data_IF_474697295755
#
_entry.id   IF_474697295755
#
_cell.length_a   1.000
_cell.length_b   1.000
_cell.length_c   1.000
_cell.angle_alpha   90.00
_cell.angle_beta   90.00
_cell.angle_gamma   90.00
#
_symmetry.space_group_name_H-M   'P 1'
#
loop_
_entity.id
_entity.type
_entity.pdbx_description
1 polymer ?
#
# COMPACT_ATOMS: atom_id res chain seq x y z
N UNK A 1 49.31 -31.70 49.44
CA UNK A 1 49.89 -30.15 49.81
C UNK A 1 49.62 -29.58 48.20
N UNK A 2 48.23 -29.94 47.83
CA UNK A 2 47.10 -28.61 47.81
C UNK A 2 47.69 -27.75 48.52
N UNK A 3 47.45 -26.35 47.25
CA UNK A 3 47.02 -25.09 47.22
C UNK A 3 46.00 -24.51 46.64
N UNK A 4 45.04 -24.61 46.76
CA UNK A 4 43.39 -24.67 46.07
C UNK A 4 43.91 -22.91 45.61
N UNK A 5 43.24 -22.54 44.88
CA UNK A 5 43.04 -21.15 44.58
C UNK A 5 41.43 -20.73 44.43
N UNK A 6 40.95 -19.50 45.36
CA UNK A 6 40.27 -19.37 45.47
C UNK A 6 39.15 -18.58 44.30
N UNK A 7 38.12 -19.42 44.25
CA UNK A 7 36.50 -18.55 43.49
C UNK A 7 36.62 -17.66 42.83
N UNK A 8 36.52 -17.79 41.62
CA UNK A 8 36.27 -17.02 40.50
C UNK A 8 34.57 -17.01 40.36
N UNK A 9 34.46 -17.74 40.38
CA UNK A 9 32.40 -17.90 40.51
C UNK A 9 32.01 -16.97 41.81
N UNK A 10 32.27 -16.16 42.66
CA UNK A 10 31.27 -15.54 43.21
C UNK A 10 31.19 -14.33 43.25
N UNK A 11 32.36 -13.48 42.42
CA UNK A 11 32.16 -12.42 41.65
C UNK A 11 31.51 -12.17 40.74
N UNK A 12 31.12 -13.08 40.00
CA UNK A 12 29.97 -12.99 38.88
C UNK A 12 28.61 -12.97 39.04
N UNK A 13 28.50 -13.86 40.01
CA UNK A 13 27.04 -13.67 41.35
C UNK A 13 26.65 -12.54 41.46
N UNK A 14 27.41 -12.03 42.14
CA UNK A 14 27.30 -10.52 42.88
C UNK A 14 26.70 -9.27 42.25
N UNK A 15 27.18 -8.83 40.50
CA UNK A 15 27.09 -8.68 39.75
C UNK A 15 25.82 -8.25 39.11
N UNK A 16 25.22 -9.76 38.89
CA UNK A 16 24.05 -10.19 38.24
C UNK A 16 23.04 -10.01 39.13
N UNK A 17 23.11 -9.65 40.72
CA UNK A 17 22.15 -9.65 41.70
C UNK A 17 21.65 -7.82 41.87
N UNK A 18 23.23 -7.46 41.63
CA UNK A 18 22.80 -5.80 41.92
C UNK A 18 22.00 -5.18 40.54
N UNK A 19 22.11 -5.73 39.33
CA UNK A 19 21.64 -5.87 37.77
C UNK A 19 20.57 -5.72 38.29
N UNK A 20 19.56 -7.19 38.52
CA UNK A 20 18.31 -7.28 38.54
C UNK A 20 17.56 -6.90 39.95
N UNK A 21 18.15 -6.17 40.92
CA UNK A 21 18.08 -5.00 41.47
C UNK A 21 17.19 -3.61 41.10
N UNK A 22 18.37 -3.51 40.27
CA UNK A 22 17.98 -1.91 39.68
C UNK A 22 17.71 -2.13 39.11
N UNK A 23 17.35 -3.29 37.97
CA UNK A 23 15.99 -2.99 37.38
C UNK A 23 14.75 -3.41 37.65
N UNK A 24 14.23 -3.65 38.41
CA UNK A 24 13.19 -4.20 39.30
C UNK A 24 12.69 -2.84 39.97
N UNK A 25 13.48 -2.27 40.35
CA UNK A 25 13.78 -0.50 40.86
C UNK A 25 12.99 0.59 39.84
N UNK A 26 13.99 0.46 38.91
CA UNK A 26 13.38 1.36 37.82
C UNK A 26 12.16 1.02 37.50
N UNK A 27 11.70 -0.18 37.38
CA UNK A 27 10.60 -0.33 36.42
C UNK A 27 9.41 -0.37 37.44
N UNK A 28 9.62 -0.49 38.98
CA UNK A 28 8.10 -0.23 39.93
C UNK A 28 8.05 1.44 40.42
N UNK A 29 9.03 2.04 39.70
CA UNK A 29 9.45 3.39 39.95
C UNK A 29 8.40 4.36 38.84
N UNK A 30 8.81 3.78 37.76
CA UNK A 30 8.29 4.13 36.72
C UNK A 30 6.80 3.58 36.28
N UNK A 31 6.63 2.97 37.00
CA UNK A 31 4.66 1.78 37.15
C UNK A 31 3.99 2.73 38.53
N UNK A 32 4.69 3.75 38.97
CA UNK A 32 4.45 3.97 40.23
C UNK A 32 4.00 5.96 39.86
N UNK A 33 4.18 6.24 38.99
CA UNK A 33 4.08 7.72 38.41
C UNK A 33 3.35 7.96 37.21
N UNK A 34 3.05 7.27 36.16
CA UNK A 34 1.96 6.92 35.47
C UNK A 34 0.68 7.49 36.11
N UNK A 35 -0.09 8.10 35.91
CA UNK A 35 -1.49 8.49 35.64
C UNK A 35 -1.90 6.74 35.87
N UNK A 36 -2.55 5.91 36.55
CA UNK A 36 -3.17 4.43 36.28
C UNK A 36 -4.59 5.38 35.91
N UNK A 37 -4.73 5.39 34.54
CA UNK A 37 -5.63 5.71 34.02
C UNK A 37 -6.61 4.08 34.57
N UNK A 38 -7.74 4.49 35.47
CA UNK A 38 -8.82 3.47 35.68
C UNK A 38 -9.29 2.81 34.72
N UNK A 39 -8.75 1.70 35.05
CA UNK A 39 -9.15 0.32 33.85
C UNK A 39 -10.89 1.12 33.50
N UNK A 40 -10.89 2.05 31.71
CA UNK A 40 -12.47 2.49 31.83
C UNK A 40 -12.90 1.32 31.56
N UNK A 41 -14.38 0.42 31.96
CA UNK A 41 -14.99 -0.02 31.03
C UNK A 41 -15.40 -0.27 29.33
N UNK A 42 -14.71 0.32 28.55
CA UNK A 42 -14.82 1.00 28.07
C UNK A 42 -14.02 0.23 26.06
N UNK A 43 -14.04 -1.55 26.66
CA UNK A 43 -14.06 -1.96 25.71
C UNK A 43 -15.68 -2.93 25.40
N UNK A 44 -15.43 -2.41 23.96
CA UNK A 44 -17.09 -3.20 23.43
C UNK A 44 -17.12 -4.81 23.72
N UNK A 45 -18.60 -4.88 24.81
CA UNK A 45 -18.72 -6.33 25.17
C UNK A 45 -18.47 -7.48 23.60
N UNK A 46 -18.48 -8.96 24.08
CA UNK A 46 -18.22 -9.72 23.09
C UNK A 46 -19.76 -9.56 22.07
N UNK A 47 -21.04 -9.43 22.99
CA UNK A 47 -22.05 -9.34 22.08
C UNK A 47 -21.90 -7.99 20.79
N UNK A 48 -21.78 -6.85 21.48
CA UNK A 48 -21.51 -5.86 20.57
C UNK A 48 -20.52 -5.51 19.41
N UNK A 49 -19.36 -6.34 19.91
CA UNK A 49 -18.34 -6.99 18.73
C UNK A 49 -18.47 -7.80 17.48
N UNK A 50 -19.91 -8.61 17.97
CA UNK A 50 -20.34 -9.71 17.05
C UNK A 50 -21.45 -9.05 16.23
N UNK A 51 -22.36 -8.01 16.88
CA UNK A 51 -23.24 -7.63 16.57
C UNK A 51 -22.66 -6.23 15.66
N UNK A 52 -21.73 -5.47 15.69
CA UNK A 52 -20.80 -5.08 14.79
C UNK A 52 -20.68 -5.55 13.53
N UNK A 53 -19.79 -6.71 13.97
CA UNK A 53 -19.61 -7.64 12.51
C UNK A 53 -20.13 -7.71 11.69
N UNK A 54 -21.53 -8.21 12.30
CA UNK A 54 -22.92 -8.71 11.79
C UNK A 54 -23.32 -7.55 10.54
N UNK A 55 -23.21 -6.47 11.19
CA UNK A 55 -23.59 -5.17 10.60
C UNK A 55 -22.93 -4.66 9.34
N UNK A 56 -21.34 -4.79 9.58
CA UNK A 56 -20.21 -4.54 8.71
C UNK A 56 -20.54 -5.89 7.66
N UNK A 57 -20.87 -7.04 7.91
CA UNK A 57 -21.29 -7.98 6.66
C UNK A 57 -22.43 -7.46 5.74
N UNK A 58 -23.32 -6.98 6.56
CA UNK A 58 -24.55 -6.59 5.90
C UNK A 58 -24.78 -5.15 5.04
N UNK A 59 -23.77 -4.78 5.45
CA UNK A 59 -23.49 -3.47 4.52
C UNK A 59 -22.36 -3.84 3.84
N UNK A 60 -21.70 -4.71 3.70
CA UNK A 60 -21.00 -5.10 2.46
C UNK A 60 -21.82 -5.53 1.12
N UNK A 61 -22.97 -6.79 2.07
CA UNK A 61 -24.05 -7.12 0.79
C UNK A 61 -25.12 -6.60 0.47
N UNK A 62 -25.34 -5.39 1.23
CA UNK A 62 -26.19 -4.43 0.28
C UNK A 62 -24.96 -3.09 -0.47
N UNK A 63 -24.06 -2.86 -0.32
CA UNK A 63 -23.10 -2.52 -1.17
C UNK A 63 -22.86 -3.42 -2.57
N UNK A 64 -22.34 -4.59 -2.27
CA UNK A 64 -22.13 -5.24 -3.73
C UNK A 64 -23.13 -6.16 -4.07
N UNK A 65 -24.20 -6.01 -3.61
CA UNK A 65 -25.51 -6.74 -4.24
C UNK A 65 -25.99 -4.96 -4.95
N UNK A 66 -26.46 -3.90 -4.55
CA UNK A 66 -26.29 -2.92 -5.32
C UNK A 66 -25.19 -2.50 -6.55
N UNK A 67 -23.90 -2.68 -6.07
CA UNK A 67 -23.25 -2.90 -7.18
C UNK A 67 -23.32 -3.74 -8.68
N UNK A 68 -23.53 -5.18 -8.52
CA UNK A 68 -24.45 -6.16 -9.00
C UNK A 68 -25.90 -6.04 -10.02
N UNK A 69 -26.55 -5.31 -8.67
CA UNK A 69 -27.88 -5.01 -9.75
C UNK A 69 -27.59 -4.03 -10.67
N UNK A 70 -27.06 -2.45 -10.53
CA UNK A 70 -27.21 -1.74 -10.98
C UNK A 70 -26.17 -1.02 -11.99
N UNK A 71 -24.78 -1.90 -11.92
CA UNK A 71 -23.39 -1.38 -12.25
C UNK A 71 -22.41 -2.31 -13.43
N UNK A 72 -22.67 -3.35 -12.68
CA UNK A 72 -21.69 -4.81 -13.35
C UNK A 72 -22.35 -4.73 -14.76
N UNK A 73 -21.23 -4.50 -15.57
CA UNK A 73 -19.99 -4.46 -15.65
C UNK A 73 -19.34 -3.63 -15.26
N UNK A 74 -19.71 -2.60 -15.31
CA UNK A 74 -19.29 -1.31 -14.95
C UNK A 74 -18.12 -1.08 -14.03
N UNK A 75 -16.79 -0.24 -14.12
CA UNK A 75 -16.31 -0.10 -12.41
C UNK A 75 -16.73 0.62 -11.41
N UNK A 76 -17.95 1.00 -11.70
CA UNK A 76 -18.25 2.03 -10.14
C UNK A 76 -20.08 2.07 -10.36
N UNK A 77 -20.73 1.91 -9.26
CA UNK A 77 -21.78 2.27 -9.13
C UNK A 77 -22.31 3.89 -8.52
N UNK A 78 -23.13 4.10 -9.01
CA UNK A 78 -23.43 5.76 -8.59
C UNK A 78 -24.70 5.85 -7.33
N UNK A 79 -24.54 5.40 -6.27
CA UNK A 79 -25.62 4.54 -5.55
C UNK A 79 -26.77 5.29 -5.37
N UNK A 80 -27.23 6.58 -5.33
CA UNK A 80 -28.21 7.80 -5.25
C UNK A 80 -28.67 7.42 -6.66
N UNK A 81 -28.46 7.27 -7.97
CA UNK A 81 -28.99 7.22 -9.38
C UNK A 81 -29.01 5.97 -9.75
N UNK A 82 -28.56 4.83 -8.89
CA UNK A 82 -28.74 3.80 -9.30
C UNK A 82 -28.59 3.54 -10.88
N UNK A 83 -26.74 4.25 -11.35
CA UNK A 83 -26.38 3.93 -13.04
C UNK A 83 -25.30 3.87 -12.44
N UNK A 84 -24.22 2.83 -13.96
CA UNK A 84 -23.12 2.38 -13.82
C UNK A 84 -22.45 3.82 -14.00
N UNK A 85 -21.09 3.92 -13.51
CA UNK A 85 -19.89 4.88 -13.39
C UNK A 85 -18.55 3.76 -14.78
N UNK A 86 -18.43 4.36 -15.95
CA UNK A 86 -17.20 3.87 -16.09
C UNK A 86 -16.35 5.56 -16.92
N UNK A 87 -15.10 4.59 -17.73
CA UNK A 87 -14.52 6.07 -18.06
C UNK A 87 -15.27 7.10 -18.91
N UNK A 88 -14.74 8.00 -18.82
CA UNK A 88 -15.32 8.78 -20.18
C UNK A 88 -14.20 9.39 -20.93
N UNK A 89 -14.95 8.56 -22.31
CA UNK A 89 -14.16 8.03 -23.25
C UNK A 89 -13.89 9.45 -24.45
N UNK A 90 -14.98 10.59 -24.27
CA UNK A 90 -15.21 11.62 -24.94
C UNK A 90 -14.11 12.65 -24.44
N UNK A 91 -14.29 12.37 -23.39
CA UNK A 91 -12.97 13.78 -22.51
C UNK A 91 -11.77 12.86 -22.01
N UNK A 92 -11.14 12.80 -22.68
CA UNK A 92 -9.71 11.79 -22.26
C UNK A 92 -9.23 12.48 -20.83
N UNK A 93 -9.32 13.79 -21.04
CA UNK A 93 -8.68 14.65 -20.09
C UNK A 93 -9.64 14.44 -18.51
N UNK A 94 -10.61 13.82 -18.25
CA UNK A 94 -11.14 13.65 -17.09
C UNK A 94 -10.63 12.67 -15.79
N UNK A 95 -9.19 13.29 -15.51
CA UNK A 95 -8.44 12.62 -14.60
C UNK A 95 -8.90 12.43 -13.24
N UNK A 96 -10.13 12.90 -12.73
CA UNK A 96 -10.68 12.79 -11.35
C UNK A 96 -11.58 11.53 -11.83
N UNK A 97 -11.63 10.78 -12.73
CA UNK A 97 -12.99 9.83 -13.54
C UNK A 97 -12.38 8.69 -14.07
N UNK A 98 -11.25 8.82 -15.00
CA UNK A 98 -10.41 8.49 -16.13
C UNK A 98 -9.19 7.72 -15.27
N UNK A 99 -8.86 8.28 -14.42
CA UNK A 99 -7.44 8.33 -13.45
C UNK A 99 -7.38 6.17 -12.68
N UNK A 100 -8.79 6.07 -12.43
CA UNK A 100 -9.40 4.78 -11.79
C UNK A 100 -10.36 4.16 -12.71
N UNK A 101 -11.03 4.54 -13.53
CA UNK A 101 -11.98 3.77 -14.10
C UNK A 101 -11.40 3.30 -15.83
N UNK A 102 -11.49 2.11 -16.06
CA UNK A 102 -10.92 1.38 -17.37
C UNK A 102 -11.10 0.33 -18.15
N UNK A 103 -12.86 0.46 -17.60
CA UNK A 103 -13.70 -0.53 -17.91
C UNK A 103 -13.27 -2.21 -17.81
N UNK A 104 -12.77 -2.20 -16.67
CA UNK A 104 -12.20 -3.41 -16.05
C UNK A 104 -12.93 -4.32 -15.19
N UNK A 105 -14.17 -3.45 -14.75
CA UNK A 105 -15.45 -3.99 -13.53
C UNK A 105 -14.28 -3.51 -11.93
N UNK A 106 -13.89 -2.47 -11.87
CA UNK A 106 -13.17 -2.61 -10.77
C UNK A 106 -13.80 -2.50 -9.24
N UNK A 107 -14.77 -2.24 -9.28
CA UNK A 107 -15.44 -2.81 -7.84
C UNK A 107 -15.71 -3.95 -7.66
N UNK A 108 -15.46 -4.93 -8.73
CA UNK A 108 -15.48 -6.16 -8.82
C UNK A 108 -14.03 -7.10 -8.06
N UNK A 109 -13.10 -6.19 -8.87
CA UNK A 109 -12.13 -6.85 -8.68
C UNK A 109 -11.11 -5.81 -7.37
N UNK A 110 -12.00 -4.92 -6.82
CA UNK A 110 -10.93 -4.48 -5.73
C UNK A 110 -11.57 -5.11 -4.40
N UNK A 111 -13.08 -5.89 -4.98
CA UNK A 111 -13.62 -6.37 -3.37
C UNK A 111 -13.39 -7.70 -2.94
N UNK A 112 -12.26 -8.56 -4.36
CA UNK A 112 -12.35 -9.43 -4.27
C UNK A 112 -11.63 -10.41 -2.86
N UNK A 113 -10.91 -9.85 -2.13
CA UNK A 113 -9.94 -10.31 -0.77
C UNK A 113 -11.02 -9.22 0.60
N UNK A 114 -12.38 -8.66 0.55
CA UNK A 114 -13.06 -8.15 1.30
C UNK A 114 -14.20 -9.27 1.39
N UNK A 115 -14.05 -10.41 0.69
CA UNK A 115 -15.04 -11.85 0.43
C UNK A 115 -14.17 -12.92 1.32
N UNK A 116 -12.88 -12.36 1.71
CA UNK A 116 -12.16 -13.23 2.11
C UNK A 116 -11.86 -12.92 3.56
N UNK A 117 -11.92 -11.87 3.94
CA UNK A 117 -12.46 -11.14 5.32
C UNK A 117 -13.26 -11.80 5.96
N UNK A 118 -14.19 -11.14 4.96
CA UNK A 118 -16.00 -11.73 5.47
C UNK A 118 -16.15 -13.12 5.46
N UNK A 119 -14.77 -14.38 4.95
CA UNK A 119 -15.22 -15.64 5.23
C UNK A 119 -16.28 -15.87 4.45
N UNK A 120 -16.63 -15.20 2.96
CA UNK A 120 -17.33 -15.67 1.91
C UNK A 120 -16.74 -16.27 1.22
N UNK A 121 -16.68 -17.52 0.98
CA UNK A 121 -15.91 -18.40 0.15
C UNK A 121 -16.77 -18.80 -1.13
N UNK A 122 -17.86 -19.10 -0.54
CA UNK A 122 -18.91 -18.98 -2.08
C UNK A 122 -19.01 -17.72 -2.74
N UNK A 123 -19.28 -16.58 -2.79
CA UNK A 123 -19.12 -14.98 -2.99
C UNK A 123 -17.70 -15.41 -3.54
N UNK A 124 -16.65 -15.23 -2.63
CA UNK A 124 -14.70 -14.58 -3.46
C UNK A 124 -15.05 -16.03 -5.06
N UNK A 125 -15.81 -17.14 -4.29
CA UNK A 125 -15.43 -18.01 -5.99
C UNK A 125 -16.35 -17.42 -7.21
N UNK A 126 -17.99 -17.12 -6.75
CA UNK A 126 -18.82 -16.06 -8.00
C UNK A 126 -17.89 -15.65 -8.45
N UNK A 127 -17.33 -14.70 -7.31
CA UNK A 127 -16.43 -13.41 -7.97
C UNK A 127 -15.48 -13.88 -8.93
N UNK A 128 -14.17 -14.55 -8.58
CA UNK A 128 -13.70 -15.28 -9.51
C UNK A 128 -13.94 -15.50 -10.36
N UNK A 129 -15.21 -16.31 -10.78
CA UNK A 129 -15.19 -16.58 -12.39
C UNK A 129 -16.54 -15.45 -13.07
N UNK A 130 -16.95 -14.32 -12.60
CA UNK A 130 -17.21 -13.69 -13.07
C UNK A 130 -16.17 -12.41 -13.76
N UNK A 131 -15.17 -12.38 -13.06
CA UNK A 131 -13.96 -11.41 -13.83
C UNK A 131 -13.44 -12.19 -14.44
N UNK A 132 -13.08 -13.73 -14.54
CA UNK A 132 -12.58 -14.81 -16.04
C UNK A 132 -13.28 -14.21 -17.29
N UNK A 133 -14.88 -14.11 -17.16
CA UNK A 133 -16.26 -14.11 -17.96
C UNK A 133 -16.01 -12.52 -18.52
N UNK A 134 -16.35 -11.37 -17.93
CA UNK A 134 -16.18 -10.25 -18.14
C UNK A 134 -15.01 -9.37 -18.16
N UNK A 135 -14.07 -9.47 -17.62
CA UNK A 135 -12.85 -8.98 -17.15
C UNK A 135 -11.79 -8.85 -18.40
N UNK A 136 -11.27 -7.55 -18.87
CA UNK A 136 -10.58 -7.76 -19.72
C UNK A 136 -9.86 -6.35 -19.78
N UNK A 137 -8.45 -6.84 -20.06
CA UNK A 137 -7.45 -5.34 -19.60
C UNK A 137 -7.26 -4.91 -21.28
N UNK A 138 -7.29 -5.06 -22.34
CA UNK A 138 -7.24 -4.89 -23.32
C UNK A 138 -7.81 -3.88 -24.06
N UNK A 139 -7.84 -2.40 -23.17
CA UNK A 139 -8.91 -1.51 -23.45
C UNK A 139 -8.91 -0.36 -24.15
N UNK A 140 -9.68 0.03 -24.48
CA UNK A 140 -8.80 1.66 -25.23
C UNK A 140 -9.28 2.66 -23.68
N UNK A 141 -8.88 2.51 -22.71
CA UNK A 141 -9.07 3.35 -21.74
C UNK A 141 -8.00 3.84 -21.03
N UNK A 142 -7.74 5.66 -20.57
CA UNK A 142 -6.94 6.10 -20.08
C UNK A 142 -6.94 5.88 -18.66
N UNK A 143 -5.80 5.19 -18.31
CA UNK A 143 -5.67 5.21 -16.42
C UNK A 143 -4.34 6.18 -15.86
N UNK A 144 -4.48 5.47 -14.50
CA UNK A 144 -3.44 5.91 -13.89
C UNK A 144 -2.40 5.19 -13.40
N UNK A 145 -1.25 4.85 -13.72
CA UNK A 145 -0.51 3.82 -13.28
C UNK A 145 -0.34 3.51 -11.52
N UNK A 146 -0.47 4.58 -11.09
CA UNK A 146 -0.81 4.73 -9.88
C UNK A 146 -2.24 3.96 -9.14
N UNK A 147 -3.11 4.09 -9.46
CA UNK A 147 -4.11 3.62 -8.93
C UNK A 147 -4.44 1.99 -9.27
N UNK A 148 -4.28 2.30 -10.70
CA UNK A 148 -4.14 0.63 -11.40
C UNK A 148 -3.41 -0.11 -10.71
N UNK A 149 -2.27 -0.28 -10.15
CA UNK A 149 -1.44 -0.69 -9.57
C UNK A 149 -1.94 -1.02 -8.14
N UNK A 150 -2.48 0.27 -7.27
CA UNK A 150 -3.02 -0.40 -6.10
C UNK A 150 -4.09 -1.15 -6.46
N UNK A 151 -5.28 -0.66 -7.04
CA UNK A 151 -6.37 -1.25 -6.92
C UNK A 151 -6.58 -2.47 -7.99
N UNK A 152 -6.51 -2.66 -9.17
CA UNK A 152 -6.61 -3.52 -10.20
C UNK A 152 -5.27 -4.49 -10.08
N UNK A 153 -4.02 -4.77 -10.18
CA UNK A 153 -3.05 -5.12 -9.66
C UNK A 153 -2.92 -5.75 -8.78
N UNK A 154 -2.92 -5.20 -7.62
CA UNK A 154 -3.34 -5.59 -6.28
C UNK A 154 -4.63 -6.39 -5.99
N UNK A 155 -5.74 -6.36 -6.62
CA UNK A 155 -7.14 -7.21 -6.44
C UNK A 155 -7.04 -8.17 -6.82
N UNK A 156 -6.21 -8.25 -8.42
CA UNK A 156 -5.62 -9.64 -9.14
C UNK A 156 -4.64 -10.42 -8.22
N UNK A 157 -3.68 -10.05 -7.99
CA UNK A 157 -2.58 -10.76 -7.09
C UNK A 157 -3.01 -11.44 -6.01
N UNK A 158 -3.90 -10.33 -4.86
CA UNK A 158 -4.38 -10.74 -3.66
C UNK A 158 -5.28 -11.85 -3.72
N UNK A 159 -5.98 -11.71 -4.74
CA UNK A 159 -7.27 -12.66 -5.38
C UNK A 159 -6.25 -13.79 -5.94
N UNK A 160 -5.70 -13.61 -6.02
CA UNK A 160 -4.32 -14.91 -7.00
C UNK A 160 -3.69 -15.74 -5.53
N UNK A 161 -3.43 -14.87 -4.57
CA UNK A 161 -2.70 -15.45 -3.90
C UNK A 161 -4.07 -16.36 -2.43
N UNK A 162 -5.47 -15.51 -2.49
CA UNK A 162 -6.41 -16.16 -1.89
C UNK A 162 -7.12 -17.33 -2.49
N UNK A 163 -6.87 -17.54 -4.01
CA UNK A 163 -7.48 -18.74 -4.82
C UNK A 163 -6.41 -19.95 -4.84
N UNK A 164 -5.15 -20.18 -4.55
CA UNK A 164 -4.34 -20.86 -5.14
C UNK A 164 -3.48 -21.18 -3.31
N UNK A 165 -3.22 -20.24 -2.24
CA UNK A 165 -2.68 -20.48 -0.85
C UNK A 165 -3.99 -21.44 0.03
N UNK A 166 -3.38 -22.81 0.28
CA UNK A 166 -4.72 -23.54 1.45
C UNK A 166 -4.33 -22.57 2.39
N UNK A 167 -3.41 -22.09 2.98
CA UNK A 167 -2.96 -21.42 4.39
C UNK A 167 -4.59 -20.26 4.27
N UNK A 168 -4.93 -19.54 3.63
CA UNK A 168 -5.50 -18.34 3.68
C UNK A 168 -6.79 -18.94 3.86
N UNK A 169 -6.91 -20.15 3.14
CA UNK A 169 -8.98 -20.54 3.46
C UNK A 169 -9.78 -20.82 2.24
N UNK A 170 -9.68 -19.80 1.61
CA UNK A 170 -10.04 -19.08 0.04
C UNK A 170 -9.87 -20.24 -1.28
N UNK A 171 -9.07 -21.14 -1.41
CA UNK A 171 -8.39 -21.73 -1.97
C UNK A 171 -9.79 -22.67 -3.03
N UNK A 172 -9.50 -22.19 -4.17
CA UNK A 172 -10.13 -22.87 -5.15
C UNK A 172 -9.85 -23.82 -6.39
N UNK A 173 -10.82 -25.19 -5.93
CA UNK A 173 -9.95 -26.66 -6.92
C UNK A 173 -9.83 -26.18 -8.19
N UNK A 174 -10.76 -25.81 -8.69
CA UNK A 174 -10.44 -25.68 -10.38
C UNK A 174 -9.86 -24.50 -10.60
N UNK A 175 -9.20 -23.65 -10.22
CA UNK A 175 -8.72 -22.19 -10.39
C UNK A 175 -7.25 -22.52 -11.10
N UNK A 176 -7.62 -22.02 -12.28
CA UNK A 176 -6.01 -22.05 -13.41
C UNK A 176 -5.45 -21.09 -13.27
N UNK A 177 -5.27 -20.07 -12.81
CA UNK A 177 -4.31 -18.53 -12.49
C UNK A 177 -4.99 -17.90 -13.48
N UNK A 178 -6.27 -17.39 -13.66
CA UNK A 178 -6.73 -16.79 -14.80
C UNK A 178 -6.63 -15.04 -13.80
N UNK A 179 -6.67 -15.01 -12.64
CA UNK A 179 -6.54 -13.67 -12.07
C UNK A 179 -5.11 -12.98 -12.29
N UNK A 180 -3.94 -14.48 -11.86
CA UNK A 180 -2.17 -14.15 -12.32
C UNK A 180 -2.15 -13.88 -13.90
N UNK A 181 -2.66 -14.49 -14.51
CA UNK A 181 -3.50 -14.19 -16.06
C UNK A 181 -2.97 -12.73 -16.12
N UNK A 182 -4.44 -11.99 -16.21
CA UNK A 182 -4.63 -10.71 -15.99
C UNK A 182 -3.74 -9.68 -15.27
N UNK A 183 -3.11 -10.19 -13.98
CA UNK A 183 -2.50 -9.26 -13.48
C UNK A 183 -1.15 -9.40 -14.29
N UNK A 184 -0.79 -9.88 -14.90
CA UNK A 184 0.36 -10.30 -16.16
C UNK A 184 0.30 -9.19 -17.01
N UNK A 185 -0.63 -9.52 -17.54
CA UNK A 185 -1.14 -8.42 -18.91
C UNK A 185 -1.43 -7.38 -18.66
N UNK A 186 -1.98 -6.77 -17.47
CA UNK A 186 -1.83 -5.77 -16.99
C UNK A 186 -0.37 -4.79 -16.35
N UNK A 187 0.31 -5.79 -15.98
CA UNK A 187 1.59 -5.51 -15.87
C UNK A 187 2.43 -5.21 -16.63
N UNK A 188 2.56 -5.83 -18.08
CA UNK A 188 2.72 -5.74 -19.25
C UNK A 188 2.47 -4.35 -20.10
N UNK A 189 1.06 -4.03 -19.75
CA UNK A 189 0.71 -2.46 -20.29
C UNK A 189 1.38 -1.07 -19.67
N UNK A 190 1.36 -1.55 -18.02
CA UNK A 190 2.08 -0.27 -17.20
C UNK A 190 3.56 -0.16 -17.38
N UNK A 191 4.24 -1.21 -17.89
CA UNK A 191 6.31 -1.13 -18.30
C UNK A 191 6.14 -0.12 -18.95
N UNK A 192 5.36 0.11 -20.33
CA UNK A 192 5.77 1.23 -21.18
C UNK A 192 5.76 2.91 -20.10
N UNK A 193 5.31 3.06 -19.32
CA UNK A 193 5.53 4.07 -18.61
C UNK A 193 6.34 4.64 -17.96
N UNK A 194 7.01 3.58 -17.33
CA UNK A 194 8.90 3.61 -17.28
C UNK A 194 9.79 3.63 -18.11
N UNK A 195 9.49 2.74 -19.85
CA UNK A 195 10.74 3.03 -20.61
C UNK A 195 10.41 4.00 -21.78
N UNK A 196 9.18 4.76 -21.43
CA UNK A 196 9.12 5.98 -21.98
C UNK A 196 9.51 7.60 -21.24
N UNK A 197 9.59 7.22 -19.84
CA UNK A 197 10.46 7.98 -19.02
C UNK A 197 11.29 8.69 -19.57
N UNK A 198 12.31 9.68 -19.87
CA UNK A 198 13.49 10.16 -19.72
C UNK A 198 13.79 10.24 -18.25
N UNK A 199 13.92 10.02 -17.40
CA UNK A 199 13.91 9.49 -15.66
C UNK A 199 13.57 8.20 -15.79
N UNK A 200 13.89 7.83 -14.23
CA UNK A 200 13.39 6.39 -14.00
C UNK A 200 12.76 6.97 -13.16
N UNK A 201 11.44 7.72 -12.93
CA UNK A 201 10.18 7.93 -12.71
C UNK A 201 9.21 7.71 -13.66
N UNK A 202 8.18 6.82 -13.36
CA UNK A 202 7.02 6.37 -14.30
C UNK A 202 6.77 7.97 -15.07
N UNK A 203 6.23 7.68 -15.99
CA UNK A 203 5.00 8.56 -16.63
C UNK A 203 3.73 8.05 -16.02
N UNK A 204 2.89 9.24 -15.34
CA UNK A 204 2.00 9.17 -14.44
C UNK A 204 0.59 8.00 -15.34
N UNK A 205 0.50 8.60 -16.74
CA UNK A 205 -0.49 7.87 -17.27
C UNK A 205 -0.72 6.59 -18.48
N UNK A 206 -1.08 5.94 -18.70
CA UNK A 206 -1.18 5.34 -20.38
C UNK A 206 -2.26 4.80 -20.51
N UNK A 207 -2.58 4.66 -21.86
CA UNK A 207 -3.65 4.15 -22.04
C UNK A 207 -3.62 2.41 -22.26
N UNK A 208 -4.55 1.81 -21.76
CA UNK A 208 -4.11 0.52 -21.89
C UNK A 208 -4.01 -0.68 -23.04
N UNK A 209 -4.91 0.15 -23.85
CA UNK A 209 -4.38 -0.73 -25.47
C UNK A 209 -3.53 0.14 -26.23
N UNK A 210 -3.47 1.24 -26.04
CA UNK A 210 -1.74 2.65 -27.05
C UNK A 210 -0.83 2.54 -26.46
N UNK A 211 -0.82 2.33 -24.94
CA UNK A 211 0.65 2.94 -24.23
C UNK A 211 0.57 4.14 -23.34
N UNK A 212 1.70 4.51 -23.42
CA UNK A 212 1.97 5.87 -22.50
C UNK A 212 1.85 7.00 -23.73
N UNK A 213 1.26 8.06 -23.35
CA UNK A 213 0.99 9.64 -23.98
C UNK A 213 1.79 10.84 -22.59
N UNK A 214 2.21 11.47 -23.52
CA UNK A 214 2.84 11.98 -22.86
C UNK A 214 1.34 13.77 -23.19
N UNK A 215 1.53 14.10 -21.65
CA UNK A 215 0.73 15.00 -21.10
C UNK A 215 1.93 16.76 -20.58
N UNK A 216 1.55 16.96 -21.33
CA UNK A 216 2.26 18.70 -20.77
C UNK A 216 1.48 19.44 -19.31
N UNK A 217 1.87 19.97 -18.22
CA UNK A 217 3.26 19.82 -17.45
C UNK A 217 3.05 18.35 -17.47
N UNK A 218 5.01 17.98 -17.39
CA UNK A 218 5.11 16.42 -17.01
C UNK A 218 5.20 15.89 -15.55
N UNK A 219 3.81 16.05 -14.98
CA UNK A 219 4.01 16.26 -13.29
C UNK A 219 3.41 14.70 -12.89
N UNK A 220 4.16 14.52 -11.54
CA UNK A 220 3.72 13.09 -10.78
C UNK A 220 3.65 13.59 -9.39
N UNK A 221 3.37 12.88 -8.72
CA UNK A 221 3.55 12.81 -7.27
C UNK A 221 4.24 11.81 -6.59
N UNK A 222 4.70 12.31 -5.55
CA UNK A 222 5.74 11.48 -4.35
C UNK A 222 4.93 9.64 -4.42
N UNK A 223 3.99 9.55 -3.98
CA UNK A 223 3.18 8.49 -3.69
C UNK A 223 3.06 8.13 -5.47
N UNK A 224 2.99 8.39 -6.22
CA UNK A 224 1.91 7.70 -7.51
C UNK A 224 3.38 7.14 -8.21
N UNK A 225 4.53 7.58 -7.91
CA UNK A 225 6.01 7.27 -8.24
C UNK A 225 6.26 6.47 -7.13
N UNK A 226 5.88 5.80 -6.12
CA UNK A 226 6.96 5.59 -5.17
C UNK A 226 5.98 4.05 -4.89
N UNK A 227 4.83 3.95 -5.04
CA UNK A 227 3.88 3.33 -4.81
C UNK A 227 3.78 2.24 -5.69
N UNK A 228 4.50 1.65 -5.89
CA UNK A 228 4.24 0.35 -6.91
C UNK A 228 4.99 -0.82 -6.40
N UNK A 229 5.83 -0.85 -5.89
CA UNK A 229 6.74 -1.69 -5.54
C UNK A 229 6.23 -2.97 -5.05
N UNK A 230 5.09 -3.06 -4.64
CA UNK A 230 4.44 -4.65 -3.62
C UNK A 230 4.14 -5.26 -4.66
N UNK A 231 3.21 -4.78 -5.68
CA UNK A 231 2.48 -5.14 -6.19
C UNK A 231 3.43 -6.09 -7.61
N UNK A 232 4.66 -4.66 -8.03
CA UNK A 232 5.29 -5.06 -9.09
C UNK A 232 6.00 -6.26 -8.74
N UNK A 233 6.84 -6.29 -7.14
CA UNK A 233 7.89 -7.26 -6.96
C UNK A 233 7.42 -8.30 -7.08
N UNK A 234 5.93 -8.48 -6.27
CA UNK A 234 5.12 -9.34 -6.07
C UNK A 234 4.82 -10.07 -7.36
N UNK A 235 4.23 -9.62 -8.31
CA UNK A 235 3.90 -10.17 -9.90
C UNK A 235 5.45 -10.41 -10.43
N UNK A 236 6.54 -10.37 -10.28
CA UNK A 236 8.05 -10.64 -10.66
C UNK A 236 8.19 -11.92 -9.67
N UNK A 237 8.20 -12.22 -8.81
CA UNK A 237 7.91 -13.40 -8.19
C UNK A 237 7.38 -14.26 -8.41
N UNK A 238 5.73 -14.16 -8.72
CA UNK A 238 5.15 -15.52 -9.39
C UNK A 238 5.01 -15.75 -10.48
N UNK A 239 5.43 -14.80 -11.51
CA UNK A 239 5.36 -15.09 -12.79
C UNK A 239 7.18 -15.31 -13.47
N UNK A 240 7.86 -14.75 -12.71
CA UNK A 240 9.25 -14.89 -12.94
C UNK A 240 9.98 -13.75 -13.90
N UNK A 241 8.98 -12.76 -14.01
CA UNK A 241 9.50 -11.51 -14.68
C UNK A 241 9.92 -10.78 -14.54
N UNK A 242 11.28 -10.63 -13.88
CA UNK A 242 11.90 -9.51 -12.92
C UNK A 242 12.24 -7.97 -13.55
N UNK A 243 11.42 -7.75 -14.67
CA UNK A 243 11.31 -6.57 -14.79
C UNK A 243 10.74 -5.46 -14.61
N UNK A 244 9.13 -5.81 -14.12
CA UNK A 244 8.30 -5.50 -13.03
C UNK A 244 9.35 -5.09 -11.68
N UNK A 245 9.64 -5.17 -11.20
CA UNK A 245 10.43 -5.32 -9.57
C UNK A 245 11.33 -4.67 -9.79
N UNK A 246 12.28 -4.63 -10.76
CA UNK A 246 13.28 -3.62 -11.49
C UNK A 246 12.75 -2.62 -11.68
N UNK A 247 11.45 -1.76 -12.52
CA UNK A 247 11.43 -0.41 -12.93
C UNK A 247 11.02 -0.05 -11.76
N UNK A 248 10.00 -0.79 -10.96
CA UNK A 248 9.04 -0.17 -9.66
C UNK A 248 10.83 0.42 -8.42
N UNK A 249 11.50 -0.60 -8.18
CA UNK A 249 12.50 -0.40 -7.45
C UNK A 249 13.66 0.85 -7.59
N UNK A 250 13.49 0.77 -9.14
CA UNK A 250 14.84 1.99 -9.90
C UNK A 250 13.82 3.30 -9.57
N UNK A 251 12.21 3.36 -9.86
CA UNK A 251 11.70 4.39 -9.52
C UNK A 251 11.77 4.85 -8.13
N UNK A 252 11.67 3.83 -7.20
CA UNK A 252 11.41 4.13 -5.39
C UNK A 252 12.98 4.68 -5.36
N UNK A 253 14.37 4.14 -6.06
CA UNK A 253 15.23 4.52 -5.67
C UNK A 253 16.03 5.95 -6.54
N UNK A 254 15.08 6.18 -7.86
CA UNK A 254 15.01 7.79 -7.97
C UNK A 254 14.67 8.75 -7.04
N UNK A 255 13.52 8.39 -6.50
CA UNK A 255 12.98 9.38 -5.47
C UNK A 255 13.82 9.30 -4.27
N UNK A 256 14.16 8.23 -3.90
CA UNK A 256 15.28 8.37 -2.77
C UNK A 256 16.44 9.29 -2.80
N UNK A 257 16.88 9.14 -4.14
CA UNK A 257 18.38 10.00 -4.73
C UNK A 257 17.59 11.51 -4.69
N UNK A 258 16.61 11.79 -4.54
CA UNK A 258 15.98 13.28 -4.89
C UNK A 258 16.07 14.04 -3.51
N UNK A 259 15.22 12.94 -2.54
CA UNK A 259 15.03 13.22 -1.24
C UNK A 259 16.12 14.92 -0.21
N UNK A 260 15.53 15.63 0.06
CA UNK A 260 16.69 17.01 0.97
C UNK A 260 17.35 16.54 1.63
N UNK A 261 18.40 17.52 2.13
CA UNK A 261 19.55 17.07 3.34
C UNK A 261 18.49 16.66 4.62
N UNK A 262 17.49 16.90 4.45
CA UNK A 262 16.47 16.83 5.63
C UNK A 262 16.38 15.45 5.43
N UNK A 263 15.95 14.06 4.74
CA UNK A 263 15.25 13.37 4.04
C UNK A 263 13.99 13.29 4.15
N UNK A 264 13.47 14.27 3.54
CA UNK A 264 12.16 14.82 2.87
C UNK A 264 12.03 14.90 2.02
N UNK A 265 10.87 14.29 1.35
CA UNK A 265 10.04 14.59 -0.19
C UNK A 265 9.41 15.52 -0.68
N UNK A 266 8.93 16.32 -1.68
CA UNK A 266 8.42 17.18 -1.92
C UNK A 266 7.30 16.37 -2.34
N UNK A 267 5.97 17.22 -2.73
CA UNK A 267 4.69 16.33 -3.31
C UNK A 267 4.62 16.05 -4.96
N UNK A 268 4.94 17.41 -5.25
CA UNK A 268 4.93 17.34 -7.00
C UNK A 268 6.42 17.15 -7.43
N UNK A 269 6.49 16.56 -8.72
CA UNK A 269 7.69 16.22 -9.56
C UNK A 269 7.17 16.15 -11.19
N UNK A 270 8.26 16.58 -11.44
CA UNK A 270 8.56 16.84 -12.97
C UNK A 270 9.49 15.28 -13.07
N UNK A 271 8.51 15.04 -13.59
CA UNK A 271 8.99 13.43 -13.88
C UNK A 271 9.98 13.70 -15.37
N UNK A 272 9.93 14.27 -16.24
CA UNK A 272 10.65 14.76 -17.17
C UNK A 272 12.16 15.09 -16.95
N UNK A 273 12.45 15.81 -15.51
CA UNK A 273 13.50 16.28 -15.21
C UNK A 273 14.25 16.13 -13.68
N UNK A 274 13.44 15.41 -13.07
CA UNK A 274 13.71 14.86 -11.78
C UNK A 274 13.85 15.89 -10.67
N UNK A 275 12.79 16.85 -10.92
CA UNK A 275 12.94 18.17 -9.74
C UNK A 275 11.63 18.31 -9.35
N UNK A 276 11.81 18.77 -8.47
CA UNK A 276 10.66 19.25 -7.17
C UNK A 276 9.78 20.47 -7.84
N UNK A 277 8.66 20.73 -8.00
CA UNK A 277 7.76 21.13 -8.26
C UNK A 277 6.72 22.13 -7.35
N UNK A 278 6.48 20.93 -6.11
CA UNK A 278 6.12 21.21 -5.44
C UNK A 278 7.07 20.75 -3.54
N UNK A 279 7.76 21.34 -3.10
CA UNK A 279 8.25 21.11 -2.38
C UNK A 279 7.91 21.02 -0.83
N UNK A 280 6.55 21.05 -0.89
CA UNK A 280 5.67 20.84 0.35
C UNK A 280 6.07 19.21 0.83
N UNK A 281 6.98 19.11 2.16
CA UNK A 281 6.47 17.79 2.73
C UNK A 281 5.84 17.21 3.95
N UNK A 282 5.12 16.00 3.46
CA UNK A 282 3.88 15.81 4.46
C UNK A 282 3.85 14.55 4.64
N UNK A 283 3.05 14.04 5.94
CA UNK A 283 2.53 12.74 5.46
C UNK A 283 1.45 12.53 5.13
N UNK A 284 0.67 13.70 4.28
CA UNK A 284 -0.38 13.09 3.80
C UNK A 284 -0.65 13.13 2.43
N UNK A 285 -1.54 13.42 1.70
CA UNK A 285 -1.88 12.97 0.38
C UNK A 285 -1.33 13.38 -0.44
N UNK A 286 -0.25 12.49 -1.56
CA UNK A 286 1.03 12.79 -2.57
C UNK A 286 1.80 12.50 -2.19
N UNK A 287 2.21 12.03 -1.20
CA UNK A 287 3.83 11.43 -0.05
C UNK A 287 3.12 9.90 0.52
N UNK A 288 2.35 10.00 1.24
CA UNK A 288 1.88 9.32 2.04
C UNK A 288 2.40 7.87 2.38
N UNK A 289 1.92 6.95 1.20
CA UNK A 289 1.85 5.77 0.36
C UNK A 289 3.19 5.16 0.24
N UNK A 290 4.22 6.05 -0.11
CA UNK A 290 5.93 6.16 0.15
C UNK A 290 6.29 5.22 1.22
N UNK A 291 6.28 5.92 2.49
CA UNK A 291 6.38 5.90 3.53
C UNK A 291 6.05 4.08 4.15
N UNK A 292 4.39 4.24 3.29
CA UNK A 292 4.08 2.94 4.37
C UNK A 292 4.83 1.56 3.18
N UNK A 293 4.96 1.99 2.13
CA UNK A 293 5.35 0.89 0.99
C UNK A 293 7.34 0.79 1.52
N UNK A 294 7.87 1.83 1.74
CA UNK A 294 9.01 1.25 2.46
C UNK A 294 9.23 -0.03 3.59
N UNK A 295 8.21 0.33 4.50
CA UNK A 295 8.14 -0.52 5.81
C UNK A 295 7.51 -1.85 5.24
N UNK A 296 6.48 -1.87 3.82
CA UNK A 296 5.66 -2.90 4.12
C UNK A 296 6.97 -3.77 2.53
N UNK A 297 7.49 -3.26 2.13
CA UNK A 297 8.36 -4.07 0.96
C UNK A 297 8.85 -4.73 1.85
N UNK A 298 10.22 -3.71 2.85
CA UNK A 298 11.11 -4.23 4.14
C UNK A 298 10.35 -5.80 4.37
N UNK A 299 9.28 -5.75 5.10
CA UNK A 299 8.54 -7.11 5.71
C UNK A 299 8.22 -7.76 4.03
N UNK A 300 7.53 -7.86 3.19
CA UNK A 300 7.55 -8.58 2.81
C UNK A 300 8.67 -9.30 1.88
N UNK A 301 9.46 -8.67 1.63
CA UNK A 301 10.79 -8.96 0.76
C UNK A 301 11.69 -9.29 1.48
N UNK A 302 11.76 -9.13 2.88
CA UNK A 302 12.85 -9.01 4.06
C UNK A 302 13.93 -8.42 3.16
N UNK A 303 13.72 -7.18 3.06
CA UNK A 303 14.87 -6.24 2.53
C UNK A 303 15.63 -5.47 2.98
N UNK A 304 16.74 -5.39 3.57
CA UNK A 304 17.18 -4.08 4.45
C UNK A 304 17.63 -2.94 3.79
N UNK A 305 17.33 -2.62 2.38
CA UNK A 305 17.18 -1.54 1.92
C UNK A 305 16.20 -0.69 1.66
N UNK A 306 15.07 -1.54 1.36
CA UNK A 306 13.81 -0.71 2.29
C UNK A 306 13.67 -0.06 3.59
N UNK A 307 14.39 -0.87 4.30
CA UNK A 307 14.12 -1.14 5.86
C UNK A 307 15.20 0.27 6.23
N UNK A 308 16.28 0.35 5.60
CA UNK A 308 17.10 1.40 6.03
C UNK A 308 16.49 2.89 5.45
N UNK A 309 15.84 2.73 3.99
CA UNK A 309 15.05 3.50 3.83
C UNK A 309 13.88 4.29 4.67
N UNK A 310 13.26 3.11 5.08
CA UNK A 310 12.06 3.98 6.05
C UNK A 310 12.52 3.92 7.04
N UNK A 311 13.54 3.89 8.09
CA UNK A 311 13.92 4.34 9.41
C UNK A 311 14.51 5.63 9.30
N UNK A 312 15.20 5.90 8.24
CA UNK A 312 15.77 7.58 7.79
C UNK A 312 14.74 8.26 8.00
N UNK A 313 13.34 8.21 6.65
CA UNK A 313 12.46 8.17 6.47
C UNK A 313 11.92 9.29 7.75
N UNK A 314 11.06 8.05 7.93
CA UNK A 314 10.33 7.90 9.80
C UNK A 314 10.88 8.63 10.65
N UNK A 315 12.58 8.68 11.05
CA UNK A 315 12.96 9.35 12.07
C UNK A 315 13.18 10.60 11.66
N UNK A 316 12.96 11.44 10.43
CA UNK A 316 13.02 12.70 9.46
C UNK A 316 11.61 13.23 9.90
N UNK A 317 10.35 12.33 9.38
CA UNK A 317 9.19 12.75 9.49
C UNK A 317 8.95 13.38 11.08
N UNK A 318 9.28 12.14 12.21
CA UNK A 318 9.27 12.59 13.63
C UNK A 318 9.75 13.73 14.24
N UNK A 319 10.78 14.03 13.15
CA UNK A 319 11.80 15.24 13.96
C UNK A 319 11.27 16.60 13.20
N UNK A 320 10.63 16.57 12.02
CA UNK A 320 10.44 17.67 11.42
C UNK A 320 9.22 18.24 10.99
N UNK A 321 8.03 17.31 10.67
CA UNK A 321 6.82 17.51 10.90
C UNK A 321 5.88 17.09 11.79
N UNK A 322 6.45 16.80 12.93
CA UNK A 322 5.70 16.79 13.96
C UNK A 322 5.54 18.29 14.79
N UNK A 323 4.28 18.43 15.04
CA UNK A 323 4.37 20.14 15.77
C UNK A 323 4.44 19.71 17.24
N UNK A 324 4.72 21.14 17.73
CA UNK A 324 5.03 21.06 18.97
C UNK A 324 4.16 20.27 20.33
N UNK A 325 3.08 19.89 19.53
CA UNK A 325 2.42 19.40 21.19
C UNK A 325 2.23 17.75 20.93
N UNK A 326 2.47 17.36 19.33
CA UNK A 326 2.99 16.11 19.26
C UNK A 326 1.51 15.06 18.82
N UNK A 327 0.93 16.14 18.86
CA UNK A 327 -0.39 15.13 18.31
C UNK A 327 -0.97 15.91 16.72
N UNK A 328 0.12 16.18 15.69
CA UNK A 328 -0.17 16.76 14.02
C UNK A 328 0.86 16.67 13.40
N UNK A 329 0.97 16.03 12.32
CA UNK A 329 1.80 16.48 11.30
C UNK A 329 1.88 17.51 10.54
N UNK A 330 2.72 18.67 10.23
CA UNK A 330 2.41 19.78 9.60
C UNK A 330 3.33 19.98 7.95
N UNK A 331 2.55 20.49 7.11
CA UNK A 331 3.44 20.35 5.79
C UNK A 331 4.17 21.46 6.31
N UNK A 332 5.78 20.96 5.66
CA UNK A 332 6.83 22.06 5.61
C UNK A 332 7.56 21.67 4.13
N UNK A 333 8.29 23.12 4.11
CA UNK A 333 9.00 23.13 2.48
C UNK A 333 10.28 22.56 3.04
N UNK A 334 10.82 21.58 2.25
CA UNK A 334 11.33 20.39 1.89
C UNK A 334 13.01 20.99 2.21
N UNK A 335 13.16 22.12 2.15
CA UNK A 335 14.92 22.80 1.99
C UNK A 335 15.14 23.32 3.37
N UNK A 336 13.94 24.15 3.43
CA UNK A 336 13.58 25.55 4.51
C UNK A 336 13.36 25.14 6.01
N UNK A 337 12.59 23.98 5.84
CA UNK A 337 12.00 23.60 7.12
C UNK A 337 10.66 24.60 7.00
N UNK A 338 10.33 25.77 6.62
CA UNK A 338 9.38 27.07 6.69
C UNK A 338 7.96 25.85 6.51
N UNK A 339 6.97 26.58 7.43
CA UNK A 339 5.41 26.10 7.30
C UNK A 339 4.55 26.44 5.95
#
# INVERSE_FOLDING_TARGET
MSRTAPSRLVLTVVWWWIGLLSLTVVSKVWALNMPVFPPSNVSMTIVQRQHYRETVHEMFRHAMDGYMEFAFPADEVRPLTCTPLGPLKDNIQAWGINDVLGDYSLTLVDSLDTFAVLGDKAGFAHAVRLIREHVRIDQDSNVQVFEVTIRVLGGLLGGHLLATDPNLGMQLGDYNNELLDLAYDLGKRLLPAFTYSPTNLPCPRVNLKRGPFVIKPMHTCTAAAGTLILEFGTLSRLTGDFRFEQVARAALRQLWSMRSKYNLFGNTIDYGSSKWEDTTGTVGAGIDSLYEYLLKAAILFDDDEYLGMFNQAYSSVIRYLVDKTGYAFLGVDIHTLAL
#
